data_IF_076315657533
#
_entry.id   IF_076315657533
#
_cell.length_a   1.000
_cell.length_b   1.000
_cell.length_c   1.000
_cell.angle_alpha   90.00
_cell.angle_beta   90.00
_cell.angle_gamma   90.00
#
_symmetry.space_group_name_H-M   'P 1'
#
loop_
_entity.id
_entity.type
_entity.pdbx_description
1 polymer ?
#
# COMPACT_ATOMS: atom_id res chain seq x y z
N UNK A 1 5.97 -26.45 -6.43
CA UNK A 1 6.97 -26.59 -5.38
C UNK A 1 7.19 -24.93 -4.65
N UNK A 2 6.74 -24.89 -3.36
CA UNK A 2 7.17 -23.89 -3.28
C UNK A 2 8.07 -22.74 -3.08
N UNK A 3 8.37 -21.95 -3.29
CA UNK A 3 9.88 -21.42 -3.57
C UNK A 3 10.42 -20.81 -2.30
N UNK A 4 11.38 -21.08 -1.92
CA UNK A 4 12.02 -20.58 -0.33
C UNK A 4 12.05 -18.86 -0.41
N UNK A 5 11.96 -18.38 0.35
CA UNK A 5 11.92 -16.85 0.30
C UNK A 5 13.58 -16.52 0.55
N UNK A 6 14.10 -15.41 -0.47
CA UNK A 6 15.45 -15.07 -0.53
C UNK A 6 15.45 -13.98 0.63
N UNK A 7 16.87 -13.89 1.38
CA UNK A 7 17.04 -12.80 2.20
C UNK A 7 17.22 -11.67 1.53
N UNK A 8 16.62 -10.43 1.99
CA UNK A 8 16.03 -8.96 0.81
C UNK A 8 17.36 -8.06 1.86
N UNK A 9 17.45 -8.29 3.33
CA UNK A 9 18.65 -7.73 3.97
C UNK A 9 18.17 -7.58 5.57
N UNK A 10 18.67 -6.70 5.95
CA UNK A 10 18.73 -6.54 7.65
C UNK A 10 18.07 -4.78 8.05
N UNK A 11 17.11 -4.95 8.82
CA UNK A 11 15.98 -4.00 9.03
C UNK A 11 16.19 -4.31 10.57
N UNK A 12 16.44 -3.19 11.35
CA UNK A 12 16.48 -3.06 12.94
C UNK A 12 17.14 -4.22 13.82
N UNK A 13 18.26 -4.86 12.46
CA UNK A 13 18.69 -6.02 13.75
C UNK A 13 17.84 -7.58 13.26
N UNK A 14 16.92 -7.56 12.21
CA UNK A 14 15.99 -8.82 12.07
C UNK A 14 16.34 -8.40 10.25
N UNK A 15 16.81 -10.02 10.08
CA UNK A 15 16.36 -10.55 8.49
C UNK A 15 15.16 -10.08 8.02
N UNK A 16 14.83 -9.42 7.03
CA UNK A 16 13.42 -9.38 6.17
C UNK A 16 14.25 -10.00 5.02
N UNK A 17 12.68 -10.86 4.21
CA UNK A 17 12.48 -11.59 3.23
C UNK A 17 11.62 -11.26 1.93
N UNK A 18 12.16 -11.64 0.72
CA UNK A 18 11.65 -11.79 -0.69
C UNK A 18 10.59 -12.83 -0.87
N UNK A 19 9.93 -13.16 -1.16
CA UNK A 19 8.21 -14.07 -0.88
C UNK A 19 8.03 -13.84 -2.68
N UNK A 20 8.03 -14.90 -3.49
CA UNK A 20 7.81 -14.74 -4.59
C UNK A 20 6.42 -15.49 -4.70
N UNK A 21 5.25 -15.01 -5.09
CA UNK A 21 4.25 -15.48 -6.10
C UNK A 21 4.08 -15.26 -7.41
N UNK A 22 3.19 -16.38 -7.96
CA UNK A 22 3.38 -16.42 -9.77
C UNK A 22 2.65 -16.98 -10.32
N UNK A 23 2.22 -16.85 -11.57
CA UNK A 23 1.47 -17.62 -12.23
C UNK A 23 2.42 -17.71 -13.77
N UNK A 24 2.01 -18.29 -15.01
CA UNK A 24 2.89 -17.81 -16.35
C UNK A 24 2.68 -16.45 -16.84
N UNK A 25 1.94 -15.75 -15.99
CA UNK A 25 1.83 -14.46 -17.00
C UNK A 25 2.10 -13.59 -15.80
N UNK A 26 2.03 -13.82 -14.42
CA UNK A 26 2.43 -12.36 -13.51
C UNK A 26 3.80 -13.08 -12.27
N UNK A 27 5.17 -12.51 -12.08
CA UNK A 27 5.86 -12.80 -11.30
C UNK A 27 5.53 -11.23 -10.07
N UNK A 28 5.01 -11.66 -8.92
CA UNK A 28 5.50 -10.45 -7.87
C UNK A 28 6.11 -11.14 -6.87
N UNK A 29 7.19 -10.07 -6.49
CA UNK A 29 8.25 -10.12 -5.35
C UNK A 29 7.50 -9.41 -4.28
N UNK A 30 7.59 -10.14 -3.08
CA UNK A 30 6.77 -9.26 -1.73
C UNK A 30 7.89 -9.20 -0.72
N UNK A 31 8.24 -8.28 -0.12
CA UNK A 31 9.07 -8.25 1.10
C UNK A 31 7.83 -8.16 2.66
N UNK A 32 8.25 -8.94 3.40
CA UNK A 32 7.72 -8.59 4.91
C UNK A 32 7.84 -7.92 5.28
N UNK A 33 8.90 -6.88 4.67
CA UNK A 33 8.96 -5.62 5.79
C UNK A 33 8.14 -4.36 4.33
N UNK A 34 7.02 -3.73 5.50
CA UNK A 34 5.76 -3.24 4.58
C UNK A 34 4.98 -3.67 4.32
N UNK A 35 5.39 -4.80 4.04
CA UNK A 35 4.28 -5.76 3.22
C UNK A 35 4.62 -5.17 1.65
N UNK A 36 5.40 -4.91 1.29
CA UNK A 36 5.92 -4.25 0.08
C UNK A 36 6.10 -5.01 -1.05
N UNK A 37 4.79 -4.67 -2.05
CA UNK A 37 5.38 -5.14 -3.90
C UNK A 37 7.31 -4.66 -4.31
N UNK A 38 7.88 -5.32 -4.19
CA UNK A 38 8.80 -4.84 -4.51
C UNK A 38 9.44 -5.05 -5.94
N UNK A 39 8.60 -5.76 -6.30
CA UNK A 39 8.90 -6.54 -7.94
C UNK A 39 7.38 -6.45 -8.17
N UNK A 40 6.87 -6.40 -9.51
CA UNK A 40 5.95 -7.17 -9.86
C UNK A 40 6.65 -7.36 -11.72
N UNK A 41 6.54 -8.14 -12.29
CA UNK A 41 6.77 -8.46 -13.77
C UNK A 41 5.51 -9.17 -14.59
N UNK A 42 5.53 -8.64 -15.52
CA UNK A 42 4.58 -9.05 -16.94
C UNK A 42 5.10 -10.15 -18.16
N UNK A 43 5.09 -11.39 -17.97
CA UNK A 43 5.54 -12.22 -18.80
C UNK A 43 4.73 -12.36 -20.23
N UNK A 44 5.48 -12.69 -21.07
CA UNK A 44 4.94 -12.36 -22.57
C UNK A 44 5.86 -13.56 -23.09
N UNK A 45 5.84 -14.71 -23.23
CA UNK A 45 7.36 -15.97 -23.30
C UNK A 45 8.26 -16.02 -22.35
N UNK A 46 9.49 -15.98 -23.33
CA UNK A 46 10.69 -15.56 -21.99
C UNK A 46 10.89 -14.43 -21.74
N UNK A 47 10.07 -13.30 -22.27
CA UNK A 47 9.92 -11.53 -22.30
C UNK A 47 9.51 -11.32 -20.79
N UNK A 48 10.66 -10.37 -19.28
CA UNK A 48 9.17 -10.13 -18.73
C UNK A 48 9.55 -8.35 -18.59
N UNK A 49 8.53 -8.25 -18.33
CA UNK A 49 8.36 -6.44 -18.30
C UNK A 49 8.47 -6.23 -16.31
N UNK A 50 9.01 -5.46 -15.82
CA UNK A 50 8.63 -4.62 -14.69
C UNK A 50 7.78 -3.92 -14.55
N UNK A 51 6.87 -4.48 -14.03
CA UNK A 51 5.76 -2.99 -14.45
C UNK A 51 5.53 -2.27 -13.00
N UNK A 52 6.09 -2.09 -11.92
CA UNK A 52 6.00 -0.90 -11.44
C UNK A 52 7.34 -0.61 -10.39
N UNK A 53 7.47 0.27 -10.20
CA UNK A 53 8.49 1.32 -9.26
C UNK A 53 8.98 0.27 -8.28
N UNK A 54 10.20 0.09 -7.99
CA UNK A 54 11.14 -0.68 -6.66
C UNK A 54 12.51 -0.63 -6.68
N UNK A 55 12.87 -0.79 -5.75
CA UNK A 55 14.74 -0.54 -5.65
C UNK A 55 14.99 -2.19 -5.02
N UNK A 56 16.01 -2.55 -5.33
CA UNK A 56 16.92 -4.14 -5.39
C UNK A 56 17.23 -4.18 -3.89
N UNK A 57 17.30 -3.26 -3.01
CA UNK A 57 17.58 -3.93 -1.70
C UNK A 57 16.71 -3.40 -0.55
N UNK A 58 17.09 -3.46 0.77
CA UNK A 58 15.93 -2.96 1.75
C UNK A 58 16.27 -1.73 2.08
N UNK A 59 17.62 -1.61 2.17
CA UNK A 59 18.16 0.44 2.32
C UNK A 59 17.39 1.57 2.10
N UNK A 60 16.74 1.65 1.05
CA UNK A 60 16.49 2.62 0.57
C UNK A 60 14.50 2.73 1.16
N UNK A 61 13.98 1.27 1.16
CA UNK A 61 12.58 0.86 1.99
C UNK A 61 12.68 1.35 3.54
N UNK A 62 13.98 1.51 4.25
CA UNK A 62 14.05 1.76 5.28
C UNK A 62 13.34 3.02 5.58
N UNK A 63 13.42 4.20 4.61
CA UNK A 63 13.72 5.58 4.65
C UNK A 63 12.37 6.11 3.60
N UNK A 64 11.49 5.17 3.45
CA UNK A 64 10.46 5.15 1.62
C UNK A 64 9.75 6.01 2.60
N UNK A 65 9.94 7.33 2.39
CA UNK A 65 9.34 8.50 2.41
C UNK A 65 8.39 8.74 1.61
N UNK A 66 8.03 7.75 0.22
CA UNK A 66 7.66 7.98 -0.94
C UNK A 66 6.50 6.73 -0.94
N UNK A 67 6.64 5.75 0.04
CA UNK A 67 5.94 4.84 0.85
C UNK A 67 5.78 3.21 -0.65
N UNK A 68 6.64 3.57 -1.49
CA UNK A 68 6.76 2.71 -2.65
C UNK A 68 6.77 1.22 -2.31
N UNK A 69 5.59 0.84 -2.68
CA UNK A 69 4.95 -0.53 -2.79
C UNK A 69 4.53 -1.05 -1.54
N UNK A 70 4.68 0.19 -0.51
CA UNK A 70 4.53 -0.32 0.65
C UNK A 70 2.87 -0.55 0.69
N UNK A 71 2.12 -1.13 1.89
CA UNK A 71 0.78 -1.55 2.28
C UNK A 71 0.97 -0.32 3.65
N UNK A 72 0.03 0.55 3.01
CA UNK A 72 -0.70 1.69 4.09
C UNK A 72 -1.72 1.29 4.71
N UNK A 73 -1.67 1.26 6.07
CA UNK A 73 -2.63 0.89 7.07
C UNK A 73 -2.57 1.45 8.88
N UNK A 74 -3.40 2.03 9.47
CA UNK A 74 -4.74 1.59 9.13
C UNK A 74 -5.78 2.43 8.39
N UNK A 75 -5.22 3.95 7.95
CA UNK A 75 -5.66 4.67 6.88
C UNK A 75 -4.43 5.25 6.64
N UNK A 76 -5.03 5.66 4.86
CA UNK A 76 -4.34 6.05 4.07
C UNK A 76 -4.68 7.55 4.09
N UNK A 77 -4.22 8.31 2.81
CA UNK A 77 -4.28 9.60 2.66
C UNK A 77 -3.86 9.87 4.17
N UNK A 78 -4.90 11.70 4.08
CA UNK A 78 -4.57 12.39 4.91
C UNK A 78 -6.00 12.59 6.22
N UNK A 79 -5.66 12.68 7.85
CA UNK A 79 -6.24 12.95 8.39
C UNK A 79 -5.95 14.81 8.31
N UNK A 80 -7.36 15.09 8.40
CA UNK A 80 -7.29 16.51 8.56
C UNK A 80 -7.07 16.97 10.18
N UNK A 81 -5.93 18.07 10.76
CA UNK A 81 -5.63 18.36 11.74
C UNK A 81 -5.33 17.19 12.65
N UNK A 82 -4.70 15.96 12.01
CA UNK A 82 -4.20 15.05 12.44
C UNK A 82 -5.22 14.22 13.75
N UNK A 83 -6.19 14.93 13.40
CA UNK A 83 -7.15 14.55 14.75
C UNK A 83 -8.84 13.43 14.16
N UNK A 84 -9.68 12.92 14.61
CA UNK A 84 -10.76 12.32 14.39
C UNK A 84 -11.35 12.28 15.23
N UNK A 85 -12.80 12.27 15.26
CA UNK A 85 -13.43 11.96 16.14
C UNK A 85 -14.41 10.32 15.67
N UNK A 86 -14.58 9.44 16.90
CA UNK A 86 -15.22 7.99 17.02
C UNK A 86 -16.19 8.19 18.40
N UNK A 87 -17.39 7.84 18.25
CA UNK A 87 -18.18 7.38 19.02
C UNK A 87 -18.00 8.57 20.59
N UNK A 88 -18.24 9.63 20.15
CA UNK A 88 -18.00 11.04 20.48
C UNK A 88 -16.77 11.60 21.31
N UNK A 89 -15.75 10.30 21.05
CA UNK A 89 -14.23 10.93 21.86
C UNK A 89 -13.61 10.92 20.60
N UNK A 90 -12.47 12.20 20.54
CA UNK A 90 -11.57 12.34 19.88
C UNK A 90 -10.13 11.93 20.24
N UNK A 91 -9.67 11.97 18.83
CA UNK A 91 -8.14 11.18 18.67
C UNK A 91 -7.38 11.69 17.90
N UNK A 92 -6.29 12.04 18.59
CA UNK A 92 -4.86 12.53 17.35
C UNK A 92 -3.74 11.23 17.16
N UNK A 93 -3.67 11.96 15.94
CA UNK A 93 -2.37 11.26 15.06
C UNK A 93 -1.42 11.46 15.42
N UNK A 94 -0.25 11.46 14.74
CA UNK A 94 0.91 11.58 14.44
C UNK A 94 0.77 13.37 13.59
N UNK A 95 1.13 14.69 13.80
CA UNK A 95 1.11 15.18 13.00
C UNK A 95 2.65 14.94 11.86
N UNK A 96 2.64 14.78 10.78
CA UNK A 96 3.75 14.18 9.98
C UNK A 96 3.55 14.84 8.42
N UNK A 97 2.23 15.65 8.34
CA UNK A 97 2.18 16.54 6.89
C UNK A 97 1.36 17.25 7.63
N UNK A 98 2.59 18.62 7.85
CA UNK A 98 2.43 19.56 8.28
C UNK A 98 1.66 19.87 9.35
N UNK A 99 0.65 20.09 9.32
CA UNK A 99 -0.98 19.97 10.43
C UNK A 99 -1.37 18.77 10.33
N UNK A 100 -1.28 17.92 9.38
CA UNK A 100 -2.23 16.95 9.18
C UNK A 100 -1.59 15.43 9.27
N UNK A 101 -2.17 14.49 9.42
CA UNK A 101 -1.47 13.22 9.53
C UNK A 101 -1.19 12.31 7.86
N UNK A 102 -0.70 12.16 7.45
CA UNK A 102 -0.11 11.53 6.26
C UNK A 102 -0.05 10.17 6.54
N UNK A 103 -0.75 8.99 6.12
CA UNK A 103 -0.72 7.73 6.10
C UNK A 103 -0.30 6.88 7.32
N UNK A 104 -1.26 7.11 8.44
CA UNK A 104 -1.13 7.14 9.84
C UNK A 104 0.37 7.50 10.39
N UNK A 105 1.45 7.16 10.17
CA UNK A 105 2.38 6.98 10.90
C UNK A 105 3.76 7.03 10.29
N UNK A 106 4.64 7.84 9.97
CA UNK A 106 6.39 7.55 10.03
C UNK A 106 7.35 7.66 11.05
N UNK A 107 8.12 6.90 11.50
CA UNK A 107 8.12 5.58 11.13
C UNK A 107 7.98 4.69 11.61
N UNK A 108 7.03 4.33 12.45
CA UNK A 108 6.01 3.06 13.15
C UNK A 108 5.41 2.46 12.56
N UNK A 109 4.72 3.51 11.30
CA UNK A 109 3.43 3.39 10.57
C UNK A 109 3.65 1.44 10.14
N UNK A 110 2.83 1.14 9.10
CA UNK A 110 2.73 -0.27 8.43
C UNK A 110 3.97 -0.53 7.61
N UNK A 111 4.19 0.84 6.68
CA UNK A 111 5.45 0.53 5.57
C UNK A 111 6.59 0.47 5.84
N UNK A 112 6.98 0.50 7.66
CA UNK A 112 7.93 0.20 8.21
C UNK A 112 7.67 -0.40 9.18
N UNK A 113 7.10 -1.50 9.10
CA UNK A 113 7.07 -2.60 10.25
C UNK A 113 7.25 -3.99 9.15
N UNK A 114 7.64 -4.94 10.08
CA UNK A 114 8.07 -5.87 9.53
C UNK A 114 6.83 -6.71 9.82
N UNK A 115 5.90 -7.84 9.11
CA UNK A 115 4.92 -8.27 9.29
C UNK A 115 5.24 -9.66 9.47
N UNK A 116 4.55 -10.38 9.94
CA UNK A 116 4.74 -12.15 9.85
C UNK A 116 3.85 -12.43 8.63
N UNK A 117 3.98 -13.61 8.60
CA UNK A 117 3.97 -14.54 7.89
C UNK A 117 2.90 -15.31 8.25
N UNK A 118 1.89 -15.65 7.63
CA UNK A 118 0.29 -16.60 7.92
C UNK A 118 0.22 -17.30 7.49
N UNK A 119 0.32 -17.50 5.63
CA UNK A 119 0.56 -18.02 4.62
C UNK A 119 1.15 -17.98 3.55
N UNK A 120 1.62 -18.98 2.49
CA UNK A 120 2.37 -18.87 1.70
C UNK A 120 2.55 -20.24 1.10
N UNK A 121 1.65 -19.70 -0.58
CA UNK A 121 2.16 -20.64 -1.50
C UNK A 121 2.04 -20.26 -2.55
N UNK A 122 2.49 -21.03 -3.99
CA UNK A 122 3.09 -20.54 -5.26
C UNK A 122 3.17 -19.51 -5.62
N UNK A 123 1.16 -19.64 -5.65
CA UNK A 123 0.49 -18.26 -6.07
C UNK A 123 -0.19 -17.40 -5.15
N UNK A 124 0.23 -17.38 -3.67
CA UNK A 124 -0.50 -16.81 -2.34
C UNK A 124 0.19 -16.47 -1.28
N UNK A 125 0.61 -14.83 -0.88
CA UNK A 125 0.78 -14.07 0.51
C UNK A 125 0.42 -14.00 1.33
N UNK A 126 -0.01 -14.63 2.37
CA UNK A 126 -0.35 -13.62 3.22
C UNK A 126 0.09 -13.15 4.29
N UNK A 127 0.12 -12.01 4.59
CA UNK A 127 0.91 -11.04 5.73
C UNK A 127 0.16 -10.86 6.91
N UNK A 128 0.34 -10.67 8.32
CA UNK A 128 -0.33 -10.33 9.35
C UNK A 128 0.69 -9.17 10.41
N UNK A 129 0.14 -8.20 10.17
CA UNK A 129 0.09 -6.92 11.78
C UNK A 129 -0.71 -6.74 12.35
N UNK A 130 -0.01 -6.40 13.65
CA UNK A 130 -0.90 -6.20 15.19
C UNK A 130 -0.81 -4.97 15.69
N UNK A 131 -1.28 -4.33 16.14
CA UNK A 131 -0.93 -2.82 16.70
C UNK A 131 -2.02 -3.07 18.25
N UNK A 132 -1.06 -2.48 19.19
CA UNK A 132 -2.49 -2.34 20.52
C UNK A 132 -3.16 -1.47 20.42
N UNK A 133 -3.84 -1.32 21.72
CA UNK A 133 -4.90 0.11 21.48
C UNK A 133 -4.28 1.27 21.78
N UNK A 134 -4.70 2.40 21.30
CA UNK A 134 -3.91 3.38 20.93
C UNK A 134 -2.01 3.49 20.35
N UNK A 135 -2.08 2.44 19.91
CA UNK A 135 -0.97 2.90 19.10
C UNK A 135 -1.00 3.92 17.68
N UNK A 136 -0.35 3.99 17.44
CA UNK A 136 -0.01 5.01 16.11
C UNK A 136 -1.55 6.20 16.20
N UNK A 137 -2.25 6.44 17.81
CA UNK A 137 -3.46 6.89 17.89
C UNK A 137 -4.39 6.36 17.54
N UNK A 138 -4.88 5.35 16.92
CA UNK A 138 -6.22 4.63 17.04
C UNK A 138 -6.36 4.14 17.69
N UNK A 139 -7.57 3.39 17.65
CA UNK A 139 -8.27 2.81 19.27
C UNK A 139 -8.26 1.29 18.84
N UNK A 140 -8.22 0.46 19.88
CA UNK A 140 -8.48 -1.13 19.99
C UNK A 140 -6.84 -1.40 19.47
N UNK A 141 -7.24 -2.77 20.31
CA UNK A 141 -6.06 -3.84 19.83
C UNK A 141 -6.65 -4.65 18.34
N UNK A 142 -5.64 -4.15 17.27
CA UNK A 142 -6.24 -4.41 16.09
C UNK A 142 -5.23 -5.50 15.50
N UNK A 143 -5.89 -6.42 14.64
CA UNK A 143 -5.25 -7.57 13.84
C UNK A 143 -5.40 -7.21 12.37
N UNK A 144 -4.19 -6.45 11.58
CA UNK A 144 -4.39 -6.06 10.29
C UNK A 144 -3.58 -7.73 9.33
N UNK A 145 -4.64 -8.18 8.38
CA UNK A 145 -3.86 -8.85 7.10
C UNK A 145 -4.13 -8.47 5.70
N UNK A 146 -2.92 -8.58 5.45
CA UNK A 146 -3.12 -8.49 3.51
C UNK A 146 -3.24 -9.92 2.92
N UNK A 147 -3.36 -10.33 1.59
CA UNK A 147 -3.68 -11.24 1.42
C UNK A 147 -3.02 -10.92 -0.35
N UNK A 148 -1.73 -11.20 -1.03
CA UNK A 148 -1.62 -11.30 -2.54
C UNK A 148 -1.70 -12.55 -2.80
N UNK A 149 -2.54 -12.70 -4.08
CA UNK A 149 -2.79 -13.67 -4.94
C UNK A 149 -2.91 -13.31 -6.14
N UNK A 150 -2.24 -14.62 -6.99
CA UNK A 150 -2.31 -13.88 -8.34
C UNK A 150 -3.15 -15.51 -8.93
N UNK A 151 -3.81 -14.61 -10.02
CA UNK A 151 -4.77 -15.96 -10.79
C UNK A 151 -4.69 -15.57 -12.02
N UNK A 152 -4.36 -16.59 -13.05
CA UNK A 152 -3.57 -15.87 -14.22
C UNK A 152 -2.71 -14.83 -14.54
N UNK A 153 -3.58 -13.89 -15.01
CA UNK A 153 -2.95 -11.87 -15.51
C UNK A 153 -3.23 -11.56 -14.40
N UNK A 154 -3.70 -11.70 -13.16
CA UNK A 154 -4.59 -11.03 -12.09
C UNK A 154 -3.99 -11.05 -10.89
N UNK A 155 -3.34 -9.91 -10.20
CA UNK A 155 -2.75 -9.56 -8.81
C UNK A 155 -4.04 -9.42 -8.20
N UNK A 156 -4.71 -9.91 -7.13
CA UNK A 156 -5.25 -9.35 -6.33
C UNK A 156 -4.85 -9.06 -5.36
N UNK A 157 -5.34 -7.85 -4.09
CA UNK A 157 -4.74 -7.55 -3.10
C UNK A 157 -6.15 -8.10 -1.85
N UNK A 158 -6.20 -8.51 -0.83
CA UNK A 158 -7.37 -8.16 -0.32
C UNK A 158 -6.84 -7.80 1.29
N UNK A 159 -7.43 -7.00 2.15
CA UNK A 159 -7.00 -6.64 3.55
C UNK A 159 -8.26 -6.97 4.59
N UNK A 160 -8.09 -7.21 5.29
CA UNK A 160 -8.76 -7.76 6.36
C UNK A 160 -8.27 -7.14 8.20
N UNK A 161 -9.15 -6.67 8.68
CA UNK A 161 -8.65 -6.33 10.35
C UNK A 161 -10.15 -7.09 10.91
N UNK A 162 -9.37 -7.20 12.06
CA UNK A 162 -10.14 -7.26 13.26
C UNK A 162 -9.43 -6.33 14.69
N UNK A 163 -10.83 -5.89 15.60
CA UNK A 163 -10.36 -4.91 16.25
C UNK A 163 -11.55 -5.49 17.52
N UNK A 164 -11.02 -5.33 18.84
CA UNK A 164 -11.84 -5.45 19.89
C UNK A 164 -12.83 -4.26 20.29
N UNK A 165 -12.86 -3.15 19.30
CA UNK A 165 -13.26 -1.84 19.80
C UNK A 165 -13.65 -1.13 18.15
N UNK A 166 -14.63 -0.26 18.16
CA UNK A 166 -14.74 0.35 16.77
C UNK A 166 -13.60 1.31 16.24
N UNK A 167 -12.91 0.78 15.46
CA UNK A 167 -11.78 2.07 14.71
C UNK A 167 -11.51 1.83 13.12
N UNK A 168 -10.73 2.59 12.83
CA UNK A 168 -10.73 3.07 11.79
C UNK A 168 -9.81 1.79 10.73
N UNK A 169 -10.42 1.84 9.36
CA UNK A 169 -10.26 1.04 8.74
C UNK A 169 -10.00 1.44 7.39
N UNK A 170 -9.03 2.24 6.23
CA UNK A 170 -8.97 2.22 5.20
C UNK A 170 -7.76 1.96 4.48
N UNK A 171 -7.52 1.00 4.44
CA UNK A 171 -6.45 0.75 3.54
C UNK A 171 -5.73 0.43 2.24
N UNK A 172 -4.75 0.97 1.76
CA UNK A 172 -3.98 0.96 0.29
C UNK A 172 -2.54 0.19 0.13
N UNK A 173 -2.57 -0.23 -1.08
CA UNK A 173 -0.96 -0.22 -1.53
C UNK A 173 -0.66 0.53 -2.78
N UNK A 174 0.84 1.25 -1.92
CA UNK A 174 1.07 2.15 -2.75
C UNK A 174 2.36 2.22 -3.56
N UNK A 175 1.78 1.18 -4.58
CA UNK A 175 3.12 0.51 -5.58
C UNK A 175 3.23 2.03 -6.76
N UNK A 176 3.89 2.12 -7.59
CA UNK A 176 3.95 3.23 -8.50
C UNK A 176 3.88 2.56 -10.03
N UNK A 177 3.44 2.72 -10.40
CA UNK A 177 3.36 1.59 -11.88
C UNK A 177 3.76 2.87 -13.33
N UNK A 178 4.98 1.36 -13.94
CA UNK A 178 4.99 2.17 -15.03
C UNK A 178 4.79 0.92 -16.12
N UNK A 179 4.10 0.75 -16.88
CA UNK A 179 3.72 -0.33 -17.56
C UNK A 179 5.14 -0.70 -19.47
N UNK A 180 5.57 0.50 -19.38
CA UNK A 180 6.73 0.38 -20.35
C UNK A 180 7.47 -0.43 -19.70
N UNK A 181 8.24 -0.73 -18.34
CA UNK A 181 9.24 -0.71 -17.99
C UNK A 181 10.02 -0.27 -17.68
N UNK A 182 10.47 0.70 -18.52
CA UNK A 182 11.65 1.80 -18.51
C UNK A 182 11.17 3.08 -18.51
N UNK A 183 11.82 4.41 -18.57
CA UNK A 183 11.41 5.11 -18.68
C UNK A 183 10.51 6.14 -18.05
N UNK A 184 9.50 7.04 -18.57
CA UNK A 184 9.04 7.71 -18.01
C UNK A 184 7.47 7.04 -18.15
N UNK A 185 6.47 7.65 -17.38
CA UNK A 185 5.02 7.21 -17.75
C UNK A 185 4.03 8.08 -18.54
N UNK A 186 4.98 9.17 -19.06
CA UNK A 186 4.32 10.13 -20.11
C UNK A 186 3.46 9.84 -20.96
N UNK A 187 3.63 8.37 -21.78
CA UNK A 187 3.42 7.76 -22.84
C UNK A 187 2.28 7.03 -22.28
N UNK A 188 1.63 6.96 -21.41
CA UNK A 188 0.67 6.16 -20.68
C UNK A 188 -0.76 6.55 -21.11
N UNK A 189 -1.71 6.03 -21.57
CA UNK A 189 -3.01 6.12 -21.41
C UNK A 189 -4.01 6.18 -20.42
N UNK A 190 -4.37 7.29 -20.24
CA UNK A 190 -5.53 6.42 -18.92
C UNK A 190 -6.79 7.01 -19.08
N UNK A 191 -7.82 5.97 -18.82
CA UNK A 191 -9.12 6.00 -18.79
C UNK A 191 -9.67 5.74 -17.34
N UNK A 192 -10.65 6.25 -17.21
CA UNK A 192 -11.46 6.22 -15.90
C UNK A 192 -12.85 6.43 -15.86
N UNK A 193 -13.58 5.27 -15.67
CA UNK A 193 -14.76 5.36 -15.57
C UNK A 193 -15.50 6.12 -14.21
N UNK A 194 -15.24 7.17 -14.17
CA UNK A 194 -16.08 8.24 -13.27
C UNK A 194 -16.73 9.47 -13.28
N UNK A 195 -17.76 9.92 -13.46
CA UNK A 195 -18.25 10.67 -13.55
C UNK A 195 -18.11 11.65 -12.63
N UNK A 196 -17.62 11.82 -11.33
CA UNK A 196 -17.04 12.50 -9.79
C UNK A 196 -16.17 12.46 -9.86
N UNK A 197 -15.68 13.63 -9.02
CA UNK A 197 -14.15 13.39 -8.10
C UNK A 197 -14.51 13.88 -6.92
N UNK A 198 -13.56 13.59 -5.35
CA UNK A 198 -13.72 14.27 -4.88
C UNK A 198 -12.13 15.33 -4.46
N UNK A 199 -12.95 16.63 -4.73
CA UNK A 199 -11.75 18.12 -4.38
C UNK A 199 -10.52 18.26 -3.44
N UNK A 200 -9.56 18.15 -3.46
CA UNK A 200 -8.92 18.89 -1.85
C UNK A 200 -8.88 20.03 -1.91
N UNK A 201 -8.14 20.34 -1.10
CA UNK A 201 -7.91 21.74 -0.36
C UNK A 201 -6.38 22.11 -0.87
N UNK A 202 -6.33 23.18 -0.36
CA UNK A 202 -4.36 23.39 -0.95
C UNK A 202 -3.32 22.64 0.04
N UNK A 203 -4.10 21.99 2.00
CA UNK A 203 -2.92 20.87 2.14
C UNK A 203 -3.49 19.74 1.28
N UNK A 204 -3.92 19.46 0.46
CA UNK A 204 -4.23 17.98 -0.36
C UNK A 204 -5.13 16.79 0.43
N UNK A 205 -5.67 17.85 1.10
CA UNK A 205 -7.16 16.94 2.59
C UNK A 205 -8.29 16.88 1.35
N UNK A 206 -9.36 16.33 1.18
CA UNK A 206 -10.74 16.38 0.56
C UNK A 206 -11.24 17.27 1.40
N UNK A 207 -12.01 17.91 0.59
CA UNK A 207 -12.60 18.93 1.04
C UNK A 207 -14.56 18.44 1.62
N UNK A 208 -14.88 17.76 1.43
CA UNK A 208 -15.87 16.51 1.53
C UNK A 208 -16.87 16.52 0.66
N UNK A 209 -17.02 17.26 -0.86
CA UNK A 209 -17.70 17.28 -1.80
C UNK A 209 -17.60 16.64 -3.01
N UNK A 210 -18.49 16.20 -3.47
CA UNK A 210 -18.22 15.72 -4.83
C UNK A 210 -18.81 16.36 -5.84
N UNK A 211 -17.95 16.92 -6.42
CA UNK A 211 -17.55 17.64 -8.47
C UNK A 211 -17.73 16.65 -9.58
N UNK A 212 -18.76 16.95 -10.39
CA UNK A 212 -18.34 16.44 -11.69
C UNK A 212 -17.24 16.49 -12.51
N UNK A 213 -16.56 15.34 -13.06
CA UNK A 213 -15.03 15.56 -13.96
C UNK A 213 -15.35 16.44 -15.19
N UNK A 214 -16.65 16.55 -15.06
CA UNK A 214 -17.36 17.14 -16.85
C UNK A 214 -16.30 18.60 -17.02
N UNK A 215 -15.92 18.93 -18.22
CA UNK A 215 -14.95 20.42 -17.81
C UNK A 215 -14.17 20.38 -16.86
N UNK A 216 -13.43 19.41 -16.54
CA UNK A 216 -12.13 19.65 -15.75
C UNK A 216 -11.04 18.87 -16.31
N UNK A 217 -9.73 19.27 -15.83
CA UNK A 217 -8.48 18.35 -15.83
C UNK A 217 -8.72 16.97 -15.51
N UNK A 218 -9.92 16.66 -14.38
CA UNK A 218 -9.85 15.34 -14.14
C UNK A 218 -10.67 14.55 -14.75
N UNK A 219 -11.30 15.01 -16.09
CA UNK A 219 -12.27 14.07 -17.20
C UNK A 219 -11.53 13.03 -18.07
N UNK A 220 -11.20 11.99 -17.43
CA UNK A 220 -10.32 10.72 -17.98
C UNK A 220 -11.44 9.50 -18.88
N UNK A 221 -13.21 10.29 -18.98
CA UNK A 221 -13.72 9.04 -19.40
C UNK A 221 -13.94 8.71 -20.82
N UNK A 222 -13.14 9.56 -21.37
CA UNK A 222 -12.20 9.55 -22.43
C UNK A 222 -10.64 9.34 -23.10
N UNK A 223 -10.26 8.71 -23.76
CA UNK A 223 -8.56 8.72 -24.42
C UNK A 223 -8.32 10.28 -24.71
#
# INVERSE_FOLDING_TARGET
MIRKPESFGIVKDTEVFLYTISSDKLIARISDFGATIVQLFYCDGDNRTKIVCGYDSVEPYIMNDSYMGAVVLPCANRTRNASFKLNGKEYHLQQNDGKNNLHSSLPDGSAQAIWSVENYADNSLTLKLSYGDGELGFPGNRVFMVTYEINNNELSISYSAISDQDSVFNPTNHSYFNLNGKGTVLDHELKIYADNFTPNDSTSVPVGSICPVENTPFDFREF
#
